data_IF_011740391172
#
_entry.id   IF_011740391172
#
_cell.length_a   1.000
_cell.length_b   1.000
_cell.length_c   1.000
_cell.angle_alpha   90.00
_cell.angle_beta   90.00
_cell.angle_gamma   90.00
#
_symmetry.space_group_name_H-M   'P 1'
#
loop_
_entity.id
_entity.type
_entity.pdbx_description
1 polymer ?
#
# COMPACT_ATOMS: atom_id res chain seq x y z
N UNK A 1 -10.90 7.40 8.54
CA UNK A 1 -10.85 7.50 7.50
C UNK A 1 -9.59 6.63 6.55
N UNK A 2 -10.28 6.22 5.27
CA UNK A 2 -9.51 5.54 4.79
C UNK A 2 -8.10 5.44 3.85
N UNK A 3 -7.18 4.86 4.81
CA UNK A 3 -5.64 5.08 4.38
C UNK A 3 -4.71 3.26 4.68
N UNK A 4 -4.16 2.99 4.03
CA UNK A 4 -2.94 2.07 4.66
C UNK A 4 -1.48 2.69 4.21
N UNK A 5 -0.66 1.81 4.95
CA UNK A 5 0.64 1.95 5.21
C UNK A 5 1.36 0.62 4.49
N UNK A 6 2.61 0.93 4.21
CA UNK A 6 3.39 -0.20 3.94
C UNK A 6 5.26 0.57 4.34
N UNK A 7 6.30 -0.62 5.32
CA UNK A 7 7.29 0.09 5.32
C UNK A 7 8.71 -1.13 5.38
N UNK A 8 9.49 -0.54 5.03
CA UNK A 8 10.91 -1.14 4.41
C UNK A 8 11.61 -0.86 5.89
N UNK A 9 11.38 -2.44 7.30
CA UNK A 9 12.44 -1.80 8.31
C UNK A 9 14.13 -1.78 7.99
N UNK A 10 14.42 -2.55 6.88
CA UNK A 10 16.01 -2.30 6.64
C UNK A 10 16.32 -1.07 5.79
N UNK A 11 15.70 -0.23 5.23
CA UNK A 11 15.90 0.31 4.34
C UNK A 11 15.25 1.82 5.19
N UNK A 12 14.76 1.52 6.15
CA UNK A 12 13.89 3.17 7.00
C UNK A 12 13.19 3.46 6.26
N UNK A 13 12.29 2.84 5.65
CA UNK A 13 11.47 4.03 4.51
C UNK A 13 10.23 3.71 5.16
N UNK A 14 8.88 4.41 5.97
CA UNK A 14 7.33 4.05 6.08
C UNK A 14 6.96 5.07 5.37
N UNK A 15 5.62 4.65 4.79
CA UNK A 15 4.59 5.35 4.00
C UNK A 15 3.24 5.39 4.59
N UNK A 16 2.29 6.30 4.28
CA UNK A 16 0.84 5.88 4.63
C UNK A 16 0.46 7.40 3.58
N UNK A 17 -0.61 6.46 2.65
CA UNK A 17 -1.53 6.77 1.49
C UNK A 17 -2.96 6.54 2.17
N UNK A 18 -3.56 7.51 0.96
CA UNK A 18 -5.24 7.22 0.89
C UNK A 18 -5.52 6.44 -0.43
N UNK A 19 -6.49 6.21 -0.16
CA UNK A 19 -7.50 5.77 -2.06
C UNK A 19 -6.67 6.26 -3.11
N UNK A 20 -6.36 5.98 -4.17
CA UNK A 20 -5.73 6.64 -5.55
C UNK A 20 -4.15 7.04 -5.39
N UNK A 21 -3.93 6.22 -4.13
CA UNK A 21 -2.39 6.72 -4.27
C UNK A 21 -1.85 8.57 -3.49
N UNK A 22 -3.15 8.46 -3.07
CA UNK A 22 -2.72 9.95 -2.22
C UNK A 22 -2.18 9.85 -0.58
N UNK A 23 -0.75 10.46 -0.83
CA UNK A 23 -0.09 10.62 -0.02
C UNK A 23 -0.24 11.25 1.00
N UNK A 24 0.12 10.89 2.44
CA UNK A 24 -0.29 11.45 3.45
C UNK A 24 0.86 11.68 4.40
N UNK A 25 1.78 10.60 4.68
CA UNK A 25 2.85 10.43 5.31
C UNK A 25 4.15 10.01 4.87
N UNK A 26 4.82 10.45 5.22
CA UNK A 26 6.62 9.85 4.52
C UNK A 26 7.20 9.66 5.26
N UNK A 27 7.88 9.02 6.43
CA UNK A 27 8.99 9.08 7.46
C UNK A 27 10.10 8.22 7.01
N UNK A 28 11.11 8.89 6.65
CA UNK A 28 12.70 8.12 6.30
C UNK A 28 13.46 8.35 7.75
N UNK A 29 14.34 7.57 7.94
CA UNK A 29 15.49 7.43 8.49
C UNK A 29 16.84 7.65 7.77
N UNK A 30 18.19 7.56 8.57
CA UNK A 30 19.42 7.79 7.90
C UNK A 30 20.19 6.73 7.13
N UNK A 31 18.70 5.45 7.20
CA UNK A 31 19.54 4.35 6.49
C UNK A 31 18.79 4.22 4.92
N UNK A 32 17.68 5.13 4.89
CA UNK A 32 16.99 5.51 3.59
C UNK A 32 17.78 6.22 2.80
N UNK A 33 19.29 6.77 3.15
CA UNK A 33 19.56 7.43 2.15
C UNK A 33 20.77 6.88 1.05
N UNK A 34 20.19 6.54 -0.20
CA UNK A 34 21.16 6.02 -0.76
C UNK A 34 20.61 5.74 -2.29
N UNK A 35 21.28 5.26 -3.42
CA UNK A 35 20.59 5.60 -4.91
C UNK A 35 19.63 4.96 -5.14
N UNK A 36 18.81 4.13 -4.19
CA UNK A 36 17.75 2.84 -4.24
C UNK A 36 16.63 3.92 -4.03
N UNK A 37 16.75 4.78 -2.86
CA UNK A 37 15.41 5.39 -1.97
C UNK A 37 14.42 5.61 -3.13
N UNK A 38 14.53 6.47 -3.90
CA UNK A 38 13.31 6.87 -5.20
C UNK A 38 12.49 5.61 -5.43
N UNK A 39 13.05 4.10 -5.90
CA UNK A 39 12.60 3.25 -6.34
C UNK A 39 11.76 2.48 -4.97
N UNK A 40 12.78 3.09 -3.81
CA UNK A 40 11.89 2.00 -2.70
C UNK A 40 10.87 2.81 -2.02
N UNK A 41 10.68 4.12 -2.69
CA UNK A 41 9.64 4.85 -1.88
C UNK A 41 8.53 4.70 -3.12
N UNK A 42 8.77 4.67 -4.22
CA UNK A 42 7.60 4.27 -5.07
C UNK A 42 7.08 2.70 -5.12
N UNK A 43 7.68 1.73 -4.69
CA UNK A 43 7.50 0.28 -4.25
C UNK A 43 6.71 0.15 -3.51
N UNK A 44 6.65 1.06 -2.65
CA UNK A 44 6.09 1.12 -1.11
C UNK A 44 4.81 1.77 -1.09
N UNK A 45 4.64 2.67 -1.59
CA UNK A 45 3.70 3.66 -1.90
C UNK A 45 2.65 2.62 -3.23
N UNK A 46 3.12 2.18 -4.09
CA UNK A 46 2.29 1.30 -5.21
C UNK A 46 1.98 0.18 -4.17
N UNK A 47 2.70 -0.17 -3.01
CA UNK A 47 1.81 -1.43 -2.06
C UNK A 47 0.84 -0.73 -1.42
N UNK A 48 1.23 0.24 -0.95
CA UNK A 48 -0.04 0.98 0.49
C UNK A 48 -1.05 1.66 -0.42
N UNK A 49 -0.99 2.15 -1.64
CA UNK A 49 -2.18 2.30 -2.72
C UNK A 49 -3.03 1.09 -2.88
N UNK A 50 -2.48 -0.42 -3.30
CA UNK A 50 -2.93 -1.09 -3.56
C UNK A 50 -4.08 -1.66 -2.51
N UNK A 51 -3.54 -1.75 -1.43
CA UNK A 51 -4.13 -1.92 0.11
C UNK A 51 -5.29 -0.59 0.32
N UNK A 52 -4.51 0.62 0.42
CA UNK A 52 -6.07 1.50 0.65
C UNK A 52 -7.06 1.44 -0.69
N UNK A 53 -6.76 0.97 -1.72
CA UNK A 53 -8.32 0.80 -2.57
C UNK A 53 -8.64 -0.27 -2.20
N UNK A 54 -8.36 -1.74 -2.20
CA UNK A 54 -8.85 -2.63 -2.00
C UNK A 54 -9.34 -2.34 -0.65
N UNK A 55 -9.21 -1.81 0.53
CA UNK A 55 -10.15 -1.34 1.49
C UNK A 55 -11.09 -0.60 0.92
N UNK A 56 -11.07 0.91 0.70
CA UNK A 56 -12.18 1.61 0.11
C UNK A 56 -12.87 0.62 -0.90
N UNK A 57 -12.79 -0.18 -1.74
CA UNK A 57 -13.96 -1.20 -2.47
C UNK A 57 -14.33 -1.69 -1.01
N UNK A 58 -13.58 -2.53 -0.63
CA UNK A 58 -14.43 -3.46 0.83
C UNK A 58 -15.11 -2.45 1.68
N UNK A 59 -15.26 -0.98 1.69
CA UNK A 59 -16.67 -0.42 2.39
C UNK A 59 -16.99 0.25 1.54
N UNK A 60 -17.14 0.35 0.52
CA UNK A 60 -17.64 1.50 -0.66
C UNK A 60 -18.43 0.73 -1.48
N UNK A 61 -17.94 -0.19 -1.73
CA UNK A 61 -18.64 -1.23 -3.42
C UNK A 61 -17.47 -1.09 -4.23
N UNK A 62 -18.42 -1.46 -5.33
CA UNK A 62 -16.91 -1.23 -6.47
C UNK A 62 -16.97 0.43 -7.03
N UNK A 63 -15.75 0.00 -6.91
CA UNK A 63 -15.27 1.91 -6.97
C UNK A 63 -14.46 1.72 -8.62
N UNK A 64 -14.61 0.97 -9.52
CA UNK A 64 -14.17 0.71 -10.70
C UNK A 64 -14.05 2.43 -11.70
N UNK A 65 -15.28 3.15 -11.42
CA UNK A 65 -15.93 4.23 -12.13
C UNK A 65 -14.37 5.77 -11.54
N UNK A 66 -14.02 5.30 -10.34
CA UNK A 66 -13.10 6.04 -9.71
C UNK A 66 -11.62 5.98 -9.88
N UNK A 67 -11.51 4.85 -10.90
CA UNK A 67 -9.95 5.03 -11.34
C UNK A 67 -9.29 4.11 -9.93
N UNK A 68 -9.68 3.75 -8.82
CA UNK A 68 -9.44 2.94 -8.01
C UNK A 68 -9.16 1.05 -8.07
N UNK A 69 -9.97 0.67 -9.27
CA UNK A 69 -9.68 -0.46 -9.36
C UNK A 69 -8.23 -1.13 -9.35
N UNK A 70 -7.78 -2.13 -8.05
CA UNK A 70 -6.97 -2.46 -8.09
C UNK A 70 -6.04 -3.36 -9.23
N UNK A 71 -4.77 -2.73 -9.94
CA UNK A 71 -3.93 -3.41 -10.92
C UNK A 71 -3.75 -4.90 -10.46
N UNK A 72 -4.54 -5.84 -11.25
CA UNK A 72 -4.78 -7.10 -10.90
C UNK A 72 -3.57 -7.99 -10.92
N UNK A 73 -2.40 -7.51 -10.76
CA UNK A 73 -1.09 -8.28 -10.35
C UNK A 73 -0.71 -7.70 -9.03
N UNK A 74 -1.36 -6.83 -8.16
CA UNK A 74 -1.21 -6.22 -6.96
C UNK A 74 -2.27 -7.19 -5.74
N UNK A 75 -3.24 -7.44 -6.56
CA UNK A 75 -4.59 -7.99 -5.76
C UNK A 75 -4.14 -9.29 -5.08
N UNK A 76 -3.53 -10.18 -6.01
CA UNK A 76 -3.10 -11.98 -5.56
C UNK A 76 -1.84 -11.54 -4.77
N UNK A 77 -1.32 -9.57 -4.32
CA UNK A 77 -0.48 -9.70 -2.94
C UNK A 77 -1.34 -9.53 -1.79
N UNK A 78 -2.45 -9.21 -1.73
CA UNK A 78 -2.87 -8.02 -0.72
C UNK A 78 -3.62 -9.36 -0.34
N UNK A 79 -4.19 -10.44 -0.72
CA UNK A 79 -4.79 -11.78 -0.33
C UNK A 79 -3.66 -12.88 0.50
N UNK A 80 -2.58 -12.29 0.64
CA UNK A 80 -1.87 -13.38 0.92
C UNK A 80 -1.43 -12.91 2.47
N UNK A 81 -2.27 -12.36 3.25
CA UNK A 81 -1.90 -11.67 4.72
C UNK A 81 -2.78 -12.72 5.92
N UNK A 82 -4.11 -13.14 5.14
CA UNK A 82 -4.74 -14.09 6.27
C UNK A 82 -4.30 -15.30 6.66
N UNK A 83 -3.77 -15.29 7.78
CA UNK A 83 -3.29 -17.06 8.49
C UNK A 83 -4.09 -17.86 8.14
N UNK A 84 -3.22 -18.92 7.87
CA UNK A 84 -4.27 -20.21 7.45
C UNK A 84 -5.22 -20.76 8.97
N UNK A 85 -4.16 -20.51 9.83
CA UNK A 85 -5.36 -20.68 11.30
C UNK A 85 -6.82 -19.98 11.51
N UNK A 86 -7.54 -19.03 10.55
CA UNK A 86 -8.30 -18.40 10.58
C UNK A 86 -9.21 -19.05 9.28
N UNK A 87 -9.08 -19.70 8.63
CA UNK A 87 -9.90 -20.04 7.40
C UNK A 87 -10.38 -21.25 8.17
N UNK A 88 -11.83 -21.26 8.60
CA UNK A 88 -12.48 -22.43 9.67
C UNK A 88 -13.70 -22.51 8.58
#
# INVERSE_FOLDING_TARGET
>A
MISAQAHDPDRGVAVEVGPGGALRDLTLDSRAMGPHLARTILSLVDTATARANSRAAHALGDLTELGLAVDARLSETVEDTTPTTWRV
#
